data_IF_825375443309
#
_entry.id   IF_825375443309
#
_cell.length_a   1.000
_cell.length_b   1.000
_cell.length_c   1.000
_cell.angle_alpha   90.00
_cell.angle_beta   90.00
_cell.angle_gamma   90.00
#
_symmetry.space_group_name_H-M   'P 1'
#
loop_
_entity.id
_entity.type
_entity.pdbx_description
1 polymer ?
#
# COMPACT_ATOMS: atom_id res chain seq x y z
N UNK A 1 2.90 -0.36 38.02
CA UNK A 1 1.54 -0.04 37.29
C UNK A 1 1.65 -0.40 36.00
N UNK A 2 2.39 0.84 35.50
CA UNK A 2 3.59 0.40 34.10
C UNK A 2 3.70 -0.76 33.47
N UNK A 3 4.66 -1.14 34.50
CA UNK A 3 5.40 -2.56 33.81
C UNK A 3 4.60 -3.89 34.25
N UNK A 4 3.70 -3.88 35.17
CA UNK A 4 2.46 -5.26 35.14
C UNK A 4 2.04 -5.01 34.17
N UNK A 5 1.32 -3.35 33.22
CA UNK A 5 0.29 -3.23 32.34
C UNK A 5 1.13 -4.07 30.99
N UNK A 6 2.71 -3.43 30.64
CA UNK A 6 3.48 -3.87 29.44
C UNK A 6 3.41 -5.89 29.36
N UNK A 7 3.66 -6.02 30.78
CA UNK A 7 3.70 -7.90 30.87
C UNK A 7 2.00 -8.26 30.55
N UNK A 8 0.92 -7.64 30.76
CA UNK A 8 0.07 -8.19 30.54
C UNK A 8 -0.20 -8.06 28.93
N UNK A 9 0.42 -6.85 28.39
CA UNK A 9 0.06 -6.47 27.37
C UNK A 9 1.11 -7.84 26.00
N UNK A 10 2.28 -8.25 26.59
CA UNK A 10 3.05 -8.97 25.98
C UNK A 10 2.51 -10.32 26.11
N UNK A 11 1.80 -10.52 26.97
CA UNK A 11 1.50 -12.04 27.21
C UNK A 11 0.06 -11.93 26.47
N UNK A 12 -0.77 -11.14 26.10
CA UNK A 12 -2.03 -11.09 25.07
C UNK A 12 -1.75 -11.37 23.81
N UNK A 13 -0.05 -10.79 23.40
CA UNK A 13 0.46 -10.34 21.79
C UNK A 13 0.61 -11.84 21.72
N UNK A 14 1.26 -12.58 22.87
CA UNK A 14 2.24 -13.74 22.44
C UNK A 14 0.87 -14.85 22.23
N UNK A 15 -0.36 -14.94 22.88
CA UNK A 15 -1.50 -15.37 22.58
C UNK A 15 -2.63 -15.34 21.74
N UNK A 16 -2.28 -13.99 20.76
CA UNK A 16 -2.17 -13.86 19.54
C UNK A 16 -1.81 -14.31 18.74
N UNK A 17 -0.12 -14.32 18.34
CA UNK A 17 0.21 -14.68 17.52
C UNK A 17 0.46 -16.05 17.79
N UNK A 18 0.08 -16.83 19.05
CA UNK A 18 0.33 -18.44 18.67
C UNK A 18 -0.82 -18.69 18.09
N UNK A 19 -2.00 -17.94 18.32
CA UNK A 19 -3.10 -18.39 17.88
C UNK A 19 -3.55 -18.27 16.49
N UNK A 20 -2.77 -17.35 16.05
CA UNK A 20 -2.43 -17.16 14.28
C UNK A 20 -1.53 -17.91 13.50
N UNK A 21 -0.61 -18.06 14.68
CA UNK A 21 0.55 -19.25 13.95
C UNK A 21 -0.06 -20.99 13.82
N UNK A 22 -1.11 -21.38 15.03
CA UNK A 22 -1.28 -22.22 14.87
C UNK A 22 -3.09 -22.38 14.11
N UNK A 23 -3.69 -21.67 14.09
CA UNK A 23 -4.91 -21.89 13.49
C UNK A 23 -5.02 -22.06 11.88
N UNK A 24 -5.32 -22.67 11.16
CA UNK A 24 -5.55 -23.22 10.20
C UNK A 24 -6.70 -21.98 9.18
N UNK A 25 -5.91 -21.86 8.03
CA UNK A 25 -6.12 -20.90 7.47
C UNK A 25 -7.98 -21.05 6.54
N UNK A 26 -8.55 -22.41 6.65
CA UNK A 26 -9.83 -22.43 6.62
C UNK A 26 -10.55 -22.80 7.79
N UNK A 27 -9.91 -22.26 9.27
CA UNK A 27 -10.97 -22.26 10.55
C UNK A 27 -12.03 -21.12 10.36
N UNK A 28 -13.33 -21.04 10.42
CA UNK A 28 -13.98 -19.80 10.74
C UNK A 28 -13.47 -18.70 11.06
N UNK A 29 -12.67 -18.75 12.20
CA UNK A 29 -12.17 -17.71 13.00
C UNK A 29 -11.42 -16.83 11.81
N UNK A 30 -10.34 -17.67 11.67
CA UNK A 30 -9.38 -17.18 10.96
C UNK A 30 -9.54 -16.65 9.57
N UNK A 31 -10.95 -16.94 8.74
CA UNK A 31 -11.72 -16.73 7.87
C UNK A 31 -12.08 -15.54 7.78
N UNK A 32 -13.09 -15.05 9.10
CA UNK A 32 -13.28 -14.02 9.67
C UNK A 32 -12.37 -13.34 9.39
N UNK A 33 -11.28 -13.13 10.42
CA UNK A 33 -9.72 -12.21 10.41
C UNK A 33 -9.03 -11.56 9.21
N UNK A 34 -8.96 -12.48 8.61
CA UNK A 34 -8.80 -12.59 7.27
C UNK A 34 -9.10 -11.35 6.37
N UNK A 35 -10.66 -11.82 6.17
CA UNK A 35 -11.49 -10.82 5.64
C UNK A 35 -11.96 -9.67 6.70
N UNK A 36 -12.11 -9.07 7.96
CA UNK A 36 -12.08 -8.27 8.32
C UNK A 36 -10.82 -7.27 8.61
N UNK A 37 -9.47 -8.05 8.63
CA UNK A 37 -8.35 -7.17 8.41
C UNK A 37 -7.95 -6.96 7.05
N UNK A 38 -8.53 -7.81 5.91
CA UNK A 38 -8.68 -7.51 4.57
C UNK A 38 -9.55 -6.39 3.98
N UNK A 39 -10.70 -6.27 4.89
CA UNK A 39 -11.85 -4.58 4.97
C UNK A 39 -10.94 -3.21 5.23
N UNK A 40 -10.77 -3.47 6.47
CA UNK A 40 -9.84 -2.30 6.77
C UNK A 40 -8.25 -1.92 6.15
N UNK A 41 -7.72 -3.07 5.77
CA UNK A 41 -6.35 -2.84 4.90
C UNK A 41 -7.34 -2.08 3.57
N UNK A 42 -8.35 -2.40 2.72
CA UNK A 42 -8.63 -2.34 1.44
C UNK A 42 -9.06 -1.10 1.72
N UNK A 43 -10.09 -0.27 2.60
CA UNK A 43 -9.91 0.98 2.92
C UNK A 43 -9.30 2.23 3.37
N UNK A 44 -8.10 1.79 4.02
CA UNK A 44 -7.21 2.60 4.72
C UNK A 44 -6.12 2.24 3.15
N UNK A 45 -6.23 1.70 2.49
CA UNK A 45 -5.44 1.77 1.48
C UNK A 45 -5.74 2.25 0.29
N UNK A 46 -7.23 2.10 -0.10
CA UNK A 46 -7.88 3.35 -0.98
C UNK A 46 -7.41 4.62 -0.78
N UNK A 47 -7.39 5.30 0.69
CA UNK A 47 -7.37 6.10 0.44
C UNK A 47 -6.19 6.62 1.06
N UNK A 48 -4.97 6.53 2.00
CA UNK A 48 -3.77 6.51 2.18
C UNK A 48 -2.62 5.67 1.23
N UNK A 49 -3.09 4.63 1.11
CA UNK A 49 -1.80 3.95 0.05
C UNK A 49 -0.76 3.27 1.31
N UNK A 50 -1.33 2.98 2.74
CA UNK A 50 0.11 2.79 3.58
C UNK A 50 -0.57 1.63 4.06
N UNK A 51 -1.50 1.35 4.74
CA UNK A 51 -2.10 0.43 5.33
C UNK A 51 -1.43 -1.17 4.48
N UNK A 52 -1.02 -1.86 3.93
CA UNK A 52 -0.14 -2.50 3.24
C UNK A 52 0.70 -3.59 4.38
N UNK A 53 1.46 -2.70 5.06
CA UNK A 53 1.89 -3.04 6.07
C UNK A 53 1.45 -4.07 7.20
N UNK A 54 0.11 -3.46 7.44
CA UNK A 54 -0.76 -4.78 8.29
C UNK A 54 -1.24 -5.83 8.04
N UNK A 55 -1.16 -5.70 6.41
CA UNK A 55 -1.05 -7.18 5.84
C UNK A 55 0.07 -7.89 5.82
N UNK A 56 1.03 -7.32 5.81
CA UNK A 56 2.29 -8.04 6.10
C UNK A 56 2.35 -8.36 7.52
N UNK A 57 1.92 -7.96 8.71
CA UNK A 57 2.25 -8.48 10.21
C UNK A 57 1.64 -9.32 10.24
N UNK A 58 -0.06 -9.13 9.54
CA UNK A 58 -0.81 -10.59 10.03
C UNK A 58 0.03 -11.58 9.19
N UNK A 59 0.64 -11.57 8.12
CA UNK A 59 0.40 -12.49 7.12
C UNK A 59 1.29 -13.33 8.16
N UNK A 60 2.36 -12.30 8.53
CA UNK A 60 4.06 -12.99 9.52
C UNK A 60 3.53 -13.72 10.66
N UNK A 61 2.86 -13.16 11.46
CA UNK A 61 1.72 -14.07 12.36
C UNK A 61 1.40 -15.20 12.28
N UNK A 62 1.14 -15.39 11.16
CA UNK A 62 0.32 -16.71 10.35
C UNK A 62 2.05 -17.35 9.96
N UNK A 63 2.82 -16.88 10.44
CA UNK A 63 4.40 -17.87 9.87
C UNK A 63 4.61 -17.89 8.41
N UNK A 64 4.23 -16.39 7.83
CA UNK A 64 5.04 -16.47 6.65
C UNK A 64 5.56 -15.87 6.82
N UNK A 65 7.08 -15.94 5.97
CA UNK A 65 7.98 -15.08 5.76
C UNK A 65 7.77 -13.99 4.84
N UNK A 66 8.58 -12.61 5.07
CA UNK A 66 7.83 -11.49 4.37
C UNK A 66 7.71 -11.54 2.77
N UNK A 67 8.85 -11.91 2.61
CA UNK A 67 8.16 -12.02 1.11
C UNK A 67 7.27 -12.62 0.38
N UNK A 68 6.89 -13.85 1.07
CA UNK A 68 5.59 -14.57 0.66
C UNK A 68 4.37 -13.40 1.04
N UNK A 69 4.62 -13.13 2.37
CA UNK A 69 3.37 -11.94 3.03
C UNK A 69 3.54 -10.41 1.45
N UNK A 70 4.38 -10.34 1.22
CA UNK A 70 4.39 -9.05 0.42
C UNK A 70 3.91 -9.58 -0.89
N UNK A 71 4.28 -10.89 -1.42
CA UNK A 71 3.29 -11.25 -2.90
C UNK A 71 2.29 -11.74 -2.65
N UNK A 72 1.34 -12.26 -1.44
CA UNK A 72 0.04 -12.76 -1.05
C UNK A 72 -0.96 -11.66 -0.93
N UNK A 73 -0.13 -10.44 -0.39
CA UNK A 73 -1.28 -9.37 -0.22
C UNK A 73 -1.51 -8.93 -1.30
N UNK A 74 -0.62 -8.86 -2.35
CA UNK A 74 -1.20 -7.95 -3.72
C UNK A 74 -1.79 -8.62 -4.87
N UNK A 75 -2.46 -9.96 -4.44
CA UNK A 75 -3.25 -10.41 -4.76
C UNK A 75 -4.56 -9.76 -5.10
N UNK A 76 -4.76 -9.28 -3.03
CA UNK A 76 -6.23 -8.78 -2.72
C UNK A 76 -5.88 -7.30 -3.13
N UNK A 77 -4.98 -6.88 -3.20
CA UNK A 77 -4.26 -5.27 -3.62
C UNK A 77 -5.05 -5.03 -5.22
N UNK A 78 -4.96 -6.12 -6.05
CA UNK A 78 -4.75 -6.28 -7.51
C UNK A 78 -6.56 -6.03 -8.11
N UNK A 79 -7.20 -7.05 -7.25
CA UNK A 79 -9.01 -7.01 -7.14
C UNK A 79 -9.22 -5.98 -6.44
N UNK A 80 -8.95 -5.74 -5.62
CA UNK A 80 -9.52 -4.17 -4.96
C UNK A 80 -9.20 -2.95 -5.69
N UNK A 81 -7.57 -2.74 -6.66
CA UNK A 81 -7.65 -1.64 -7.17
C UNK A 81 -8.03 -1.75 -8.80
N UNK A 82 -8.48 -2.75 -9.53
CA UNK A 82 -9.13 -3.00 -9.91
C UNK A 82 -10.68 -3.05 -9.82
N UNK A 83 -11.57 -3.12 -8.91
CA UNK A 83 -12.63 -2.59 -8.64
C UNK A 83 -12.67 -1.06 -8.07
N UNK A 84 -11.74 -0.38 -7.89
CA UNK A 84 -11.62 0.91 -7.21
C UNK A 84 -11.13 1.64 -8.56
N UNK A 85 -10.60 1.44 -9.41
CA UNK A 85 -10.46 2.38 -10.77
C UNK A 85 -11.95 2.08 -11.53
N UNK A 86 -12.58 0.73 -11.66
CA UNK A 86 -14.05 1.21 -12.21
C UNK A 86 -14.90 2.29 -11.79
N UNK A 87 -14.85 2.00 -10.75
CA UNK A 87 -15.81 3.40 -9.68
C UNK A 87 -15.14 4.63 -9.82
N UNK A 88 -13.83 4.76 -9.81
CA UNK A 88 -13.44 6.47 -9.89
C UNK A 88 -13.25 7.14 -11.86
N UNK A 89 -13.62 5.75 -12.66
CA UNK A 89 -13.69 5.84 -13.86
C UNK A 89 -15.45 6.46 -14.25
N UNK A 90 -15.85 5.67 -13.92
CA UNK A 90 -17.52 5.80 -13.82
C UNK A 90 -17.96 7.39 -13.52
N UNK A 91 -17.04 7.81 -12.07
CA UNK A 91 -16.94 9.43 -11.79
C UNK A 91 -16.56 10.23 -12.25
N UNK A 92 -16.02 10.33 -13.80
CA UNK A 92 -15.16 11.12 -14.04
C UNK A 92 -13.85 11.32 -13.61
N UNK A 93 -13.50 10.80 -12.46
CA UNK A 93 -12.64 10.84 -11.94
C UNK A 93 -10.90 10.57 -12.40
N UNK A 94 -11.48 9.50 -13.24
CA UNK A 94 -9.84 9.37 -13.79
C UNK A 94 -9.70 9.39 -15.04
N UNK A 95 -8.40 10.04 -15.17
CA UNK A 95 -7.70 10.35 -16.27
C UNK A 95 -7.01 9.03 -17.03
N UNK A 96 -7.43 8.14 -17.76
CA UNK A 96 -7.18 6.59 -18.18
C UNK A 96 -5.58 7.06 -19.02
N UNK A 97 -5.59 8.01 -19.76
CA UNK A 97 -3.90 8.20 -20.93
C UNK A 97 -3.36 9.13 -19.17
N UNK A 98 -3.89 9.54 -18.98
CA UNK A 98 -2.38 10.19 -17.77
C UNK A 98 -1.66 8.76 -16.71
N UNK A 99 -2.73 8.35 -16.19
CA UNK A 99 -2.98 7.13 -15.47
C UNK A 99 -2.10 5.99 -16.21
N UNK A 100 -2.22 5.96 -16.85
CA UNK A 100 -1.38 4.76 -18.21
C UNK A 100 -0.08 5.14 -18.26
N UNK A 101 0.26 6.68 -18.48
CA UNK A 101 2.06 7.66 -18.81
C UNK A 101 2.51 6.87 -17.56
N UNK A 102 1.97 7.01 -16.18
CA UNK A 102 2.36 6.97 -14.96
C UNK A 102 2.62 5.37 -14.37
N UNK A 103 1.47 4.89 -15.16
CA UNK A 103 1.45 3.38 -14.74
C UNK A 103 2.98 2.51 -15.63
N UNK A 104 2.78 2.64 -16.95
CA UNK A 104 4.16 1.91 -17.96
C UNK A 104 5.69 1.67 -17.17
N UNK A 105 6.44 3.27 -16.75
CA UNK A 105 7.32 3.17 -16.05
C UNK A 105 7.94 2.60 -14.91
N UNK A 106 5.90 2.68 -13.88
CA UNK A 106 5.65 2.08 -13.01
C UNK A 106 6.35 0.72 -13.17
N UNK A 107 5.29 -0.20 -14.13
CA UNK A 107 5.26 -1.40 -14.26
C UNK A 107 6.25 -1.85 -14.08
N UNK A 108 7.72 -1.25 -15.40
CA UNK A 108 8.72 -1.33 -15.96
C UNK A 108 9.84 -1.04 -14.48
N UNK A 109 9.63 -0.23 -13.84
CA UNK A 109 10.42 -0.98 -12.40
C UNK A 109 9.66 -2.21 -11.45
N UNK A 110 8.38 -2.42 -11.12
CA UNK A 110 8.38 -2.94 -10.49
C UNK A 110 8.96 -4.24 -11.19
N UNK A 111 8.77 -4.92 -12.34
CA UNK A 111 9.46 -5.70 -12.83
C UNK A 111 10.93 -5.99 -11.66
N UNK A 112 12.14 -4.80 -11.87
CA UNK A 112 13.18 -4.98 -11.40
C UNK A 112 13.10 -5.19 -9.95
N UNK A 113 12.21 -4.72 -9.41
CA UNK A 113 12.00 -4.47 -7.88
C UNK A 113 11.05 -6.05 -7.30
N UNK A 114 10.18 -6.45 -7.92
CA UNK A 114 9.67 -7.92 -7.67
C UNK A 114 10.90 -8.53 -7.71
N UNK A 115 11.61 -8.87 -9.12
CA UNK A 115 12.85 -9.92 -9.03
C UNK A 115 13.55 -9.99 -7.85
N UNK A 116 14.40 -8.35 -7.53
CA UNK A 116 14.89 -8.53 -6.41
C UNK A 116 14.59 -8.69 -5.20
N UNK A 117 13.22 -8.66 -4.68
CA UNK A 117 12.55 -9.11 -3.42
C UNK A 117 12.05 -10.73 -3.50
N UNK A 118 11.98 -11.66 -4.77
CA UNK A 118 12.11 -12.67 -4.83
C UNK A 118 13.27 -13.37 -4.48
N UNK A 119 14.54 -13.10 -4.89
CA UNK A 119 16.10 -13.56 -4.82
C UNK A 119 16.57 -13.00 -3.45
N UNK A 120 16.21 -11.91 -2.79
CA UNK A 120 17.28 -11.28 -1.93
C UNK A 120 16.41 -11.96 -0.95
N UNK A 121 17.41 -11.96 0.01
CA UNK A 121 17.28 -12.38 1.70
C UNK A 121 15.91 -11.95 2.47
N UNK A 122 15.26 -11.74 3.51
CA UNK A 122 14.14 -12.19 3.56
C UNK A 122 14.64 -10.35 4.92
N UNK A 123 15.95 -10.56 5.32
CA UNK A 123 16.18 -9.48 6.26
C UNK A 123 16.33 -8.15 5.40
N UNK A 124 16.59 -8.51 4.34
CA UNK A 124 16.96 -6.76 3.61
C UNK A 124 15.36 -6.26 2.93
N UNK A 125 14.34 -7.30 2.68
CA UNK A 125 13.19 -6.50 2.74
C UNK A 125 12.90 -6.10 4.27
N UNK A 126 12.98 -6.63 5.17
CA UNK A 126 12.74 -6.01 6.39
C UNK A 126 12.96 -4.76 6.90
N UNK A 127 14.34 -4.56 6.28
CA UNK A 127 15.58 -3.60 6.68
C UNK A 127 14.87 -2.00 5.90
N UNK A 128 14.75 -2.38 4.23
CA UNK A 128 14.34 -1.45 3.29
C UNK A 128 12.98 -1.41 3.45
N UNK A 129 11.94 -1.79 3.78
CA UNK A 129 10.61 -1.40 4.43
C UNK A 129 10.83 -0.68 5.40
N UNK A 130 11.61 -0.97 6.95
CA UNK A 130 11.61 -0.51 8.35
C UNK A 130 12.15 0.81 8.12
N UNK A 131 13.49 1.66 6.98
CA UNK A 131 13.95 2.20 6.75
C UNK A 131 13.04 3.60 5.74
N UNK A 132 12.50 2.92 4.72
CA UNK A 132 11.93 3.86 3.44
C UNK A 132 10.43 3.45 3.92
N UNK A 133 9.66 3.12 4.44
CA UNK A 133 8.57 3.50 4.91
C UNK A 133 7.86 4.98 5.74
N UNK A 134 8.87 5.24 6.95
CA UNK A 134 8.97 6.34 7.87
C UNK A 134 9.20 7.37 6.82
N UNK A 135 10.36 7.52 6.03
CA UNK A 135 10.80 8.23 4.57
C UNK A 135 9.07 8.18 3.87
N UNK A 136 8.68 7.70 3.30
CA UNK A 136 7.45 8.06 2.43
C UNK A 136 6.75 8.56 3.48
N UNK A 137 6.24 8.28 4.99
CA UNK A 137 5.35 9.06 5.74
C UNK A 137 5.53 10.40 6.03
N UNK A 138 6.94 10.84 5.71
CA UNK A 138 7.43 11.97 5.83
C UNK A 138 6.56 13.17 4.77
N UNK A 139 6.78 12.62 3.66
CA UNK A 139 6.10 13.27 2.72
C UNK A 139 4.62 13.98 2.89
N UNK A 140 4.13 13.34 3.92
CA UNK A 140 2.34 13.65 4.41
C UNK A 140 2.57 15.26 5.07
N UNK A 141 3.71 15.59 5.58
CA UNK A 141 3.84 17.37 5.98
C UNK A 141 4.43 17.92 4.98
N UNK A 142 4.72 17.54 3.80
CA UNK A 142 5.08 18.47 2.86
C UNK A 142 3.75 19.37 2.45
N UNK A 143 4.41 20.52 2.80
CA UNK A 143 3.00 21.59 2.24
C UNK A 143 3.42 21.88 0.86
N UNK A 144 2.42 21.52 -0.04
CA UNK A 144 2.54 21.64 -1.68
C UNK A 144 2.74 22.93 -2.36
N UNK A 145 2.04 23.90 -1.60
CA UNK A 145 2.06 25.41 -2.44
C UNK A 145 3.67 25.85 -1.83
N UNK A 146 3.90 25.94 -0.77
CA UNK A 146 5.91 25.88 -0.44
C UNK A 146 6.85 25.34 -1.22
N UNK A 147 6.41 23.84 -1.29
CA UNK A 147 7.34 22.93 -1.93
C UNK A 147 7.02 23.55 -3.40
N UNK A 148 6.11 23.45 -4.59
CA UNK A 148 6.48 23.73 -5.15
C UNK A 148 7.14 25.61 -5.70
N UNK A 149 6.80 26.56 -4.67
CA UNK A 149 7.17 27.89 -4.86
C UNK A 149 8.58 27.34 -4.66
N UNK A 150 9.14 26.95 -3.93
CA UNK A 150 10.74 26.61 -3.44
C UNK A 150 11.28 26.21 -4.35
N UNK A 151 11.01 25.15 -5.51
CA UNK A 151 11.52 24.37 -6.03
C UNK A 151 11.30 24.89 -7.33
N UNK A 152 10.40 25.49 -8.12
CA UNK A 152 9.99 26.04 -9.15
C UNK A 152 9.38 25.24 -9.89
N UNK A 153 8.64 23.90 -9.09
CA UNK A 153 8.10 22.56 -9.82
C UNK A 153 6.77 23.37 -10.07
N UNK A 154 6.93 23.27 -11.19
CA UNK A 154 5.33 24.00 -11.78
C UNK A 154 4.79 22.28 -12.45
N UNK A 155 3.40 21.67 -11.68
CA UNK A 155 2.86 20.96 -12.28
C UNK A 155 2.01 21.06 -12.82
N UNK A 156 2.72 20.38 -14.39
CA UNK A 156 1.83 19.67 -15.83
C UNK A 156 1.53 18.82 -15.50
N UNK A 157 0.42 18.49 -16.45
CA UNK A 157 -0.16 17.13 -16.64
C UNK A 157 0.98 15.96 -17.79
N UNK A 158 1.78 16.53 -18.13
CA UNK A 158 3.01 16.40 -19.55
C UNK A 158 3.70 15.75 -18.92
N UNK A 159 3.91 14.38 -19.31
CA UNK A 159 4.90 13.64 -19.12
C UNK A 159 6.71 13.64 -19.42
N UNK A 160 7.49 14.86 -19.07
CA UNK A 160 8.62 14.92 -19.15
C UNK A 160 9.53 13.91 -19.06
N UNK A 161 10.79 13.62 -19.65
CA UNK A 161 11.79 12.52 -19.56
C UNK A 161 11.73 11.74 -17.93
N UNK A 162 12.38 13.16 -17.35
CA UNK A 162 12.47 13.11 -15.28
C UNK A 162 11.38 12.32 -15.09
N UNK A 163 10.36 12.68 -15.22
CA UNK A 163 8.95 12.28 -14.64
C UNK A 163 8.70 10.79 -15.12
N UNK A 164 9.17 10.42 -15.89
CA UNK A 164 9.52 9.26 -16.65
C UNK A 164 10.31 8.16 -15.56
N UNK A 165 11.59 8.97 -15.53
CA UNK A 165 12.94 8.08 -14.41
C UNK A 165 12.10 8.33 -13.02
N UNK A 166 11.31 9.65 -12.39
CA UNK A 166 11.42 9.16 -10.99
C UNK A 166 9.54 7.95 -11.00
N UNK A 167 8.82 8.23 -11.68
CA UNK A 167 7.83 7.09 -11.55
C UNK A 167 8.48 5.85 -11.95
N UNK A 168 9.51 5.36 -12.77
CA UNK A 168 10.83 3.93 -13.02
C UNK A 168 10.65 3.76 -11.48
N UNK A 169 11.42 4.67 -11.15
CA UNK A 169 11.88 4.44 -9.68
C UNK A 169 11.31 4.22 -8.31
N UNK A 170 9.85 5.04 -8.23
CA UNK A 170 9.12 4.69 -7.47
C UNK A 170 8.46 2.91 -7.67
N UNK A 171 8.76 2.77 -8.83
CA UNK A 171 7.97 1.36 -10.01
C UNK A 171 9.00 0.36 -9.06
N UNK A 172 10.31 0.88 -9.21
CA UNK A 172 11.10 -0.68 -7.98
C UNK A 172 10.92 -0.73 -6.90
N UNK A 173 11.13 0.44 -5.97
CA UNK A 173 10.34 0.27 -4.92
C UNK A 173 9.07 -0.03 -5.09
N UNK A 174 8.12 0.09 -5.63
CA UNK A 174 7.08 -0.67 -5.54
C UNK A 174 6.93 -2.24 -5.63
N UNK A 175 7.72 -3.02 -6.73
CA UNK A 175 8.18 -4.11 -6.94
C UNK A 175 8.50 -4.95 -5.66
N UNK A 176 9.91 -4.24 -5.72
CA UNK A 176 10.50 -4.64 -4.09
C UNK A 176 9.59 -4.90 -2.79
N UNK A 177 9.04 -3.93 -2.13
CA UNK A 177 7.74 -3.64 -1.35
C UNK A 177 6.74 -2.80 -1.59
N UNK A 178 5.18 -3.58 -1.40
CA UNK A 178 4.19 -2.78 -1.74
C UNK A 178 3.61 -1.67 -1.05
N UNK A 179 4.42 -1.62 0.61
CA UNK A 179 4.41 -1.21 1.17
C UNK A 179 4.29 0.40 1.06
N UNK A 180 3.33 1.62 0.93
CA UNK A 180 3.67 2.79 0.88
C UNK A 180 3.71 3.31 -0.63
N UNK A 181 3.78 2.15 -1.37
CA UNK A 181 3.90 3.15 -3.29
C UNK A 181 2.49 3.66 -3.70
N UNK A 182 1.59 3.22 -2.65
CA UNK A 182 0.06 4.57 -3.17
C UNK A 182 0.52 6.05 -3.08
N UNK A 183 1.18 5.78 -1.32
CA UNK A 183 1.36 7.74 -1.36
C UNK A 183 2.19 8.02 -2.48
N UNK A 184 3.68 7.56 -2.88
CA UNK A 184 4.57 7.94 -3.49
C UNK A 184 3.47 7.90 -4.52
N UNK A 185 2.89 7.18 -5.41
CA UNK A 185 2.27 7.73 -6.46
C UNK A 185 0.96 8.76 -6.67
N UNK A 186 0.26 8.90 -5.06
CA UNK A 186 -0.66 9.94 -5.30
C UNK A 186 0.64 11.40 -5.15
N UNK A 187 1.70 11.69 -4.54
CA UNK A 187 2.42 12.32 -3.80
C UNK A 187 3.52 12.91 -5.80
N UNK A 188 3.60 11.84 -6.37
CA UNK A 188 4.50 12.42 -7.68
C UNK A 188 3.36 12.69 -8.64
N UNK A 189 1.59 12.21 -8.28
CA UNK A 189 1.03 13.22 -9.10
C UNK A 189 0.57 14.32 -8.75
N UNK A 190 0.10 14.87 -7.23
CA UNK A 190 -0.19 15.78 -6.86
C UNK A 190 1.29 17.04 -7.16
N UNK A 191 2.25 16.61 -6.89
CA UNK A 191 3.61 17.59 -7.01
C UNK A 191 3.98 17.49 -8.49
N UNK A 192 4.73 16.46 -9.04
CA UNK A 192 5.05 16.86 -10.77
C UNK A 192 3.50 16.52 -11.57
N UNK A 193 2.60 15.86 -11.83
CA UNK A 193 1.70 16.76 -12.50
C UNK A 193 0.45 17.58 -12.25
N UNK A 194 0.14 18.28 -10.96
CA UNK A 194 -0.54 19.24 -10.72
C UNK A 194 -1.60 19.00 -10.50
N UNK A 195 -1.97 17.97 -10.11
CA UNK A 195 -3.56 17.14 -9.86
C UNK A 195 -3.26 17.24 -8.48
N UNK A 196 -4.93 17.56 -8.01
CA UNK A 196 -5.40 17.77 -6.92
C UNK A 196 -5.34 16.13 -6.66
N UNK A 197 -5.71 16.00 -5.08
CA UNK A 197 -5.47 14.97 -3.98
C UNK A 197 -6.23 13.52 -4.61
N UNK A 198 -7.93 13.94 -5.18
CA UNK A 198 -8.82 13.14 -5.67
C UNK A 198 -7.92 12.10 -6.97
N UNK A 199 -7.79 12.95 -7.65
CA UNK A 199 -7.71 13.07 -9.33
C UNK A 199 -6.49 11.99 -8.68
N UNK A 200 -5.12 12.66 -8.03
CA UNK A 200 -3.94 11.70 -7.42
C UNK A 200 -4.37 10.38 -7.24
N UNK A 201 -5.36 10.25 -6.44
CA UNK A 201 -5.70 8.90 -6.04
C UNK A 201 -6.46 8.59 -7.13
N UNK A 202 -7.22 8.48 -7.68
CA UNK A 202 -7.44 7.96 -9.16
C UNK A 202 -6.65 7.51 -10.07
N UNK A 203 -5.66 8.21 -10.37
CA UNK A 203 -4.11 8.11 -10.97
C UNK A 203 -3.44 6.73 -10.04
N UNK A 204 -3.79 6.71 -8.88
CA UNK A 204 -3.16 5.90 -7.69
C UNK A 204 -3.58 4.31 -8.48
N UNK A 205 -4.92 4.12 -8.49
CA UNK A 205 -5.78 3.03 -8.47
C UNK A 205 -5.46 2.42 -9.79
N UNK A 206 -5.28 3.43 -10.58
CA UNK A 206 -5.33 2.58 -12.03
C UNK A 206 -3.81 2.02 -12.28
N UNK A 207 -2.76 2.93 -11.92
CA UNK A 207 -0.89 2.59 -12.25
C UNK A 207 -0.96 1.39 -11.25
N UNK A 208 -1.71 0.92 -10.24
CA UNK A 208 -1.50 -0.22 -9.22
C UNK A 208 -2.03 -0.98 -9.83
N UNK A 209 -3.04 -1.09 -10.99
CA UNK A 209 -3.56 -1.97 -11.63
C UNK A 209 -2.90 -2.97 -12.94
N UNK A 210 -1.76 -2.02 -13.17
CA UNK A 210 -1.05 -1.50 -14.21
C UNK A 210 0.40 -2.66 -14.11
N UNK A 211 0.76 -2.05 -12.67
CA UNK A 211 2.44 -2.77 -11.91
C UNK A 211 2.15 -4.05 -11.15
N UNK A 212 1.07 -4.53 -10.51
CA UNK A 212 0.73 -5.47 -9.67
C UNK A 212 0.95 -6.43 -10.65
N UNK A 213 0.26 -6.80 -11.68
CA UNK A 213 0.25 -8.10 -12.59
C UNK A 213 1.73 -8.53 -12.79
N UNK A 214 2.49 -7.02 -13.00
CA UNK A 214 3.95 -7.82 -13.39
C UNK A 214 4.63 -8.07 -11.97
N UNK A 215 4.33 -7.96 -11.36
CA UNK A 215 5.01 -8.44 -9.67
C UNK A 215 4.55 -9.63 -9.39
N UNK A 216 3.38 -9.71 -9.47
CA UNK A 216 2.83 -11.18 -9.18
C UNK A 216 3.23 -12.24 -9.87
N UNK A 217 3.51 -12.29 -11.35
CA UNK A 217 3.79 -12.96 -12.20
C UNK A 217 5.08 -13.52 -11.81
N UNK A 218 6.41 -12.13 -11.47
CA UNK A 218 7.32 -12.60 -10.94
C UNK A 218 7.41 -13.33 -9.77
N UNK A 219 6.44 -13.22 -8.64
CA UNK A 219 6.37 -13.76 -7.43
C UNK A 219 5.72 -15.25 -7.60
N UNK A 220 4.89 -15.16 -8.60
CA UNK A 220 4.28 -16.78 -8.91
C UNK A 220 5.11 -17.42 -9.51
N UNK A 221 6.58 -16.98 -10.18
CA UNK A 221 7.05 -17.89 -10.66
C UNK A 221 8.46 -18.16 -9.97
N UNK A 222 8.44 -18.02 -8.73
CA UNK A 222 8.89 -18.00 -7.75
C UNK A 222 8.29 -18.72 -6.44
N UNK A 223 7.14 -19.11 -6.63
CA UNK A 223 6.22 -20.10 -6.00
C UNK A 223 5.90 -19.50 -4.42
N UNK A 224 5.90 -18.20 -4.42
CA UNK A 224 5.80 -17.14 -3.59
C UNK A 224 4.45 -16.44 -2.99
N UNK A 225 3.42 -17.12 -3.53
CA UNK A 225 2.32 -16.79 -3.43
C UNK A 225 1.19 -17.83 -2.50
N UNK A 226 0.95 -17.60 -1.28
CA UNK A 226 -0.18 -18.50 -0.71
C UNK A 226 -1.58 -18.19 -1.01
N UNK A 227 -2.37 -19.10 -2.24
CA UNK A 227 -3.58 -18.60 -2.97
C UNK A 227 -4.45 -18.55 -1.91
N UNK A 228 -4.57 -19.51 -1.14
CA UNK A 228 -5.58 -19.94 -0.24
C UNK A 228 -6.13 -18.60 0.20
N UNK A 229 -4.87 -18.16 1.25
CA UNK A 229 -5.06 -16.36 2.15
C UNK A 229 -5.27 -15.80 1.21
N UNK A 230 -4.81 -15.65 0.19
CA UNK A 230 -4.50 -14.37 -0.51
C UNK A 230 -6.12 -14.00 -1.22
N UNK A 231 -6.87 -15.08 -1.47
CA UNK A 231 -7.52 -15.18 -2.13
C UNK A 231 -9.22 -14.82 -1.22
N UNK A 232 -8.72 -15.22 0.05
CA UNK A 232 -10.02 -14.84 1.43
C UNK A 232 -9.81 -13.37 1.96
N UNK A 233 -8.28 -12.59 1.83
CA UNK A 233 -8.15 -12.12 2.43
C UNK A 233 -8.54 -10.96 1.56
N UNK A 234 -8.50 -11.13 0.01
CA UNK A 234 -9.16 -10.56 -1.53
C UNK A 234 -10.63 -9.76 -1.23
N UNK A 235 -11.10 -10.81 -0.54
CA UNK A 235 -12.93 -10.90 -0.10
C UNK A 235 -13.19 -9.37 0.49
N UNK A 236 -12.57 -9.19 1.91
CA UNK A 236 -12.29 -8.09 2.62
C UNK A 236 -11.64 -7.00 1.99
N UNK A 237 -10.79 -6.66 1.27
CA UNK A 237 -10.03 -5.87 0.56
C UNK A 237 -10.66 -5.10 -0.25
N UNK A 238 -11.61 -6.30 -1.12
CA UNK A 238 -12.47 -5.39 -2.07
C UNK A 238 -14.10 -4.76 -1.55
N UNK A 239 -14.00 -5.27 -0.55
CA UNK A 239 -15.42 -5.07 0.08
C UNK A 239 -14.61 -3.21 0.90
N UNK A 240 -13.64 -3.35 1.45
CA UNK A 240 -13.13 -2.08 1.96
C UNK A 240 -12.71 -1.25 1.32
N UNK A 241 -12.19 -1.56 0.19
CA UNK A 241 -11.62 -0.71 -0.98
C UNK A 241 -12.98 -0.06 -1.88
N UNK A 242 -14.23 -0.57 -2.12
CA UNK A 242 -15.47 -0.44 -3.06
C UNK A 242 -15.69 1.09 -1.60
N UNK A 243 -16.02 0.62 -0.77
CA UNK A 243 -16.72 1.43 0.82
C UNK A 243 -15.72 2.90 0.58
N UNK A 244 -14.28 2.60 0.56
CA UNK A 244 -13.57 4.15 0.58
C UNK A 244 -13.25 4.50 -0.48
N UNK A 245 -13.82 3.79 -1.71
CA UNK A 245 -13.78 5.11 -2.94
C UNK A 245 -15.31 5.62 -2.95
N UNK A 246 -16.33 5.34 -2.60
CA UNK A 246 -17.54 5.65 -2.48
C UNK A 246 -16.93 7.03 -1.11
N UNK A 247 -16.84 7.12 -0.21
CA UNK A 247 -16.49 7.98 0.63
C UNK A 247 -15.59 9.04 0.44
N UNK A 248 -14.27 8.68 -0.15
CA UNK A 248 -12.93 9.57 -1.01
C UNK A 248 -13.71 10.72 -1.81
N UNK A 249 -14.52 9.82 -2.84
CA UNK A 249 -15.45 11.07 -4.03
C UNK A 249 -16.68 11.58 -3.40
N UNK A 250 -17.23 11.11 -2.23
CA UNK A 250 -18.19 11.78 -1.44
C UNK A 250 -17.71 13.11 -0.88
N UNK A 251 -16.54 12.53 0.35
CA UNK A 251 -16.09 13.65 0.92
C UNK A 251 -15.08 14.58 0.44
N UNK A 252 -14.37 13.92 -0.33
CA UNK A 252 -13.52 14.67 -1.70
C UNK A 252 -12.17 14.75 -1.02
N UNK A 253 -11.61 15.80 -1.39
CA UNK A 253 -9.69 16.11 -0.70
C UNK A 253 -9.38 15.92 1.19
N UNK A 254 -10.62 16.91 1.12
CA UNK A 254 -10.44 17.03 3.11
C UNK A 254 -10.38 15.81 3.74
N UNK A 255 -11.30 15.04 3.56
CA UNK A 255 -11.03 13.79 3.67
C UNK A 255 -10.22 12.88 3.71
N UNK A 256 -9.57 12.34 2.39
CA UNK A 256 -7.95 11.49 2.19
C UNK A 256 -7.36 12.61 2.90
N UNK A 257 -7.62 13.91 3.14
CA UNK A 257 -5.74 14.61 3.46
C UNK A 257 -6.28 14.35 5.28
N UNK A 258 -7.36 14.20 5.65
CA UNK A 258 -7.63 14.06 7.15
C UNK A 258 -7.48 12.57 7.47
N UNK A 259 -7.77 11.29 6.80
CA UNK A 259 -6.96 10.17 6.95
C UNK A 259 -5.77 9.60 6.34
N UNK A 260 -5.46 10.04 5.12
CA UNK A 260 -3.90 10.11 5.35
C UNK A 260 -2.75 10.92 6.98
N UNK A 261 -3.29 12.05 7.25
CA UNK A 261 -2.58 12.08 8.51
C UNK A 261 -2.67 11.37 9.54
N UNK A 262 -4.46 10.90 9.67
CA UNK A 262 -4.29 10.15 10.68
C UNK A 262 -3.87 8.73 10.90
N UNK A 263 -3.65 8.02 9.88
CA UNK A 263 -2.57 7.00 9.12
C UNK A 263 -1.25 7.32 9.46
N UNK A 264 -0.55 8.18 9.31
CA UNK A 264 0.74 8.81 9.42
C UNK A 264 1.36 9.13 10.44
N UNK A 265 0.19 9.69 11.76
CA UNK A 265 0.36 10.22 13.09
C UNK A 265 0.08 8.62 13.87
N UNK A 266 -0.58 7.85 13.65
CA UNK A 266 -0.68 6.36 13.92
C UNK A 266 0.95 5.58 13.99
N UNK A 267 1.33 5.37 12.50
CA UNK A 267 2.67 4.47 12.31
C UNK A 267 3.70 5.19 12.84
N UNK A 268 3.92 6.61 12.92
CA UNK A 268 4.74 7.38 13.21
C UNK A 268 4.58 7.45 14.87
N UNK A 269 3.63 7.28 15.80
CA UNK A 269 3.59 6.94 17.04
C UNK A 269 3.93 5.47 17.37
N UNK A 270 3.24 4.17 16.85
CA UNK A 270 3.97 3.06 16.94
C UNK A 270 5.48 2.90 16.53
N UNK A 271 6.27 3.76 15.84
CA UNK A 271 7.66 3.75 15.91
C UNK A 271 8.20 3.77 16.55
N UNK A 272 7.67 5.04 17.22
CA UNK A 272 8.42 5.83 18.30
C UNK A 272 8.45 5.04 19.63
N UNK A 273 6.95 4.47 19.71
CA UNK A 273 7.02 3.64 20.98
C UNK A 273 7.87 2.22 20.95
N UNK A 274 8.02 1.70 19.54
CA UNK A 274 8.98 0.84 19.63
C UNK A 274 10.45 0.62 20.14
N UNK A 275 10.89 1.95 19.98
CA UNK A 275 12.11 2.04 20.22
C UNK A 275 12.24 1.95 21.50
N UNK A 276 11.74 2.25 22.42
CA UNK A 276 11.68 2.76 23.86
C UNK A 276 10.83 1.49 24.15
#
# INVERSE_FOLDING_TARGET
LIFAHLNELGLKMESIINFLSATPYWDPRMIAILIAVGAFVGFVNTVAGLATVISYTLFMFMGMPINIANATSRVGVLLQFSTNSLIFRKEGLLDVSLATKVGVPVAVGALLGAEMAAVFKTEIIEVVTAIVLPLIATLLFVDKKKFSQKYHIEGRPEMSPLKYVVFFIIGIYGGFTHAGIGLLVIFGSFIFLGQDLVHSNAIKQLTTVIYTPVALVVFALHGQINWPVALIYAIGNVAGGVLASKVAIKWGEKFIKICVVCVVVVVSFYLLWKQF
#
